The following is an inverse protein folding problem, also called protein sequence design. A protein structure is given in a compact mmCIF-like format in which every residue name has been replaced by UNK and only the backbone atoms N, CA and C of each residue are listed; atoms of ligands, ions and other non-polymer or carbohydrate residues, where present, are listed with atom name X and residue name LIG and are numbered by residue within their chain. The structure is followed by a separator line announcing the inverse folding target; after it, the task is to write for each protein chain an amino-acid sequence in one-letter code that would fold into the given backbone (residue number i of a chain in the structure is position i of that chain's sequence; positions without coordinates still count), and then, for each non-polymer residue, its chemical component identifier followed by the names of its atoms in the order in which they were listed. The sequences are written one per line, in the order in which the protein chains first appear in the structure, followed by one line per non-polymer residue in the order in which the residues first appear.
data_IF_081481670113
#
_entry.id   IF_081481670113
#
_cell.length_a   1.000
_cell.length_b   1.000
_cell.length_c   1.000
_cell.angle_alpha   90.00
_cell.angle_beta   90.00
_cell.angle_gamma   90.00
#
_symmetry.space_group_name_H-M   'P 1'
#
loop_
_entity.id
_entity.type
_entity.pdbx_description
1 polymer ?
#
# COMPACT_ATOMS: atom_id res chain seq x y z
N UNK A 1 -25.70 -16.65 5.61
CA UNK A 1 -25.47 -15.57 4.79
C UNK A 1 -24.33 -15.49 4.16
N UNK A 2 -24.30 -15.28 2.87
CA UNK A 2 -23.10 -15.48 2.13
C UNK A 2 -21.95 -14.20 2.03
N UNK A 3 -21.29 -13.76 2.65
CA UNK A 3 -20.65 -12.52 2.66
C UNK A 3 -19.80 -12.61 1.76
N UNK A 4 -19.93 -13.24 0.49
CA UNK A 4 -18.73 -13.02 -0.73
C UNK A 4 -19.79 -12.66 -1.76
N UNK A 5 -20.28 -10.86 -1.72
CA UNK A 5 -20.06 -10.93 -3.23
C UNK A 5 -19.61 -9.50 -3.33
N UNK A 6 -18.47 -9.66 -4.53
CA UNK A 6 -17.79 -8.88 -5.34
C UNK A 6 -18.69 -7.49 -5.21
N UNK A 7 -18.75 -6.76 -4.73
CA UNK A 7 -19.03 -5.18 -5.13
C UNK A 7 -18.85 -4.94 -5.98
N UNK A 8 -20.27 -4.63 -6.90
CA UNK A 8 -19.69 -3.92 -8.33
C UNK A 8 -19.13 -2.71 -8.52
N UNK A 9 -19.18 -2.43 -7.29
CA UNK A 9 -18.25 -0.56 -6.79
C UNK A 9 -17.24 -0.90 -6.21
N UNK A 10 -16.67 -1.51 -5.85
CA UNK A 10 -15.03 -2.19 -5.98
C UNK A 10 -14.30 -3.25 -5.72
N UNK A 11 -14.75 -4.00 -7.03
CA UNK A 11 -14.08 -5.20 -7.95
C UNK A 11 -12.56 -5.80 -6.63
N UNK A 12 -12.55 -6.82 -6.35
CA UNK A 12 -10.87 -6.88 -6.09
C UNK A 12 -10.88 -6.13 -4.66
N UNK A 13 -11.85 -5.82 -3.79
CA UNK A 13 -11.51 -5.58 -2.98
C UNK A 13 -12.80 -4.97 -1.85
N UNK A 14 -12.06 -5.90 -0.19
CA UNK A 14 -10.70 -6.02 0.11
C UNK A 14 -10.10 -7.35 -0.13
N UNK A 15 -9.62 -8.08 -0.49
CA UNK A 15 -8.47 -9.04 -1.04
C UNK A 15 -7.23 -8.89 -0.60
N UNK A 16 -6.32 -9.83 -0.10
CA UNK A 16 -5.25 -10.29 -0.20
C UNK A 16 -4.59 -10.88 -0.98
N UNK A 17 -3.11 -10.72 -1.58
CA UNK A 17 -2.73 -11.21 -2.73
C UNK A 17 -1.08 -11.85 -2.49
N UNK A 18 -0.97 -12.96 -3.44
CA UNK A 18 -0.30 -13.85 -2.97
C UNK A 18 -0.18 -15.10 -2.47
N UNK A 19 0.89 -15.72 -1.76
CA UNK A 19 2.64 -14.84 -1.50
C UNK A 19 3.14 -15.06 -3.07
N UNK A 20 4.12 -14.03 -3.17
CA UNK A 20 5.28 -14.79 -4.29
C UNK A 20 6.77 -14.87 -3.28
N UNK A 21 7.56 -15.49 -3.57
CA UNK A 21 8.66 -15.93 -3.25
C UNK A 21 10.00 -14.80 -4.03
N UNK A 22 10.72 -13.90 -2.99
CA UNK A 22 11.81 -13.12 -3.83
C UNK A 22 12.89 -13.28 -3.22
N UNK A 23 14.00 -12.55 -3.43
CA UNK A 23 15.38 -13.27 -3.05
C UNK A 23 15.46 -12.38 -1.30
N UNK A 24 14.65 -11.91 -1.34
CA UNK A 24 14.26 -11.16 0.23
C UNK A 24 13.68 -12.29 1.43
N UNK A 25 12.60 -13.19 0.83
CA UNK A 25 11.74 -13.97 1.06
C UNK A 25 10.79 -14.15 0.48
N UNK A 26 9.02 -14.57 1.53
CA UNK A 26 7.98 -14.46 1.24
C UNK A 26 7.32 -13.23 1.41
N UNK A 27 6.47 -12.73 0.07
CA UNK A 27 5.89 -11.22 0.35
C UNK A 27 4.55 -11.49 -0.26
N UNK A 28 3.92 -10.72 0.42
CA UNK A 28 2.41 -10.81 0.23
C UNK A 28 1.56 -9.15 0.52
N UNK A 29 0.73 -9.30 -0.65
CA UNK A 29 0.03 -7.81 0.12
C UNK A 29 -1.29 -7.94 0.90
N UNK A 30 -1.41 -6.91 1.47
CA UNK A 30 -2.75 -6.93 2.33
C UNK A 30 -3.23 -5.56 2.37
N UNK A 31 -4.84 -5.66 2.61
CA UNK A 31 -5.35 -4.29 2.94
C UNK A 31 -4.73 -3.31 4.08
N UNK A 32 -4.35 -2.49 3.91
CA UNK A 32 -3.92 -1.40 5.21
C UNK A 32 -4.92 -1.37 6.34
N UNK A 33 -4.34 -1.25 7.33
CA UNK A 33 -5.08 -1.57 8.80
C UNK A 33 -4.38 -0.34 9.55
N UNK A 34 -5.31 -0.02 11.03
CA UNK A 34 -4.94 0.76 11.92
C UNK A 34 -3.40 0.45 12.58
N UNK A 35 -3.35 -1.07 12.89
CA UNK A 35 -2.83 -1.24 13.55
C UNK A 35 -0.87 -1.44 12.88
N UNK A 36 -1.34 -1.02 11.51
CA UNK A 36 0.01 -0.49 10.87
C UNK A 36 0.95 0.96 11.18
N UNK A 37 0.35 1.82 12.23
CA UNK A 37 0.88 2.64 12.62
C UNK A 37 2.02 2.48 13.56
N UNK A 38 2.49 1.87 14.07
CA UNK A 38 4.09 1.22 14.39
C UNK A 38 5.08 1.41 13.54
N UNK A 39 4.79 0.59 12.41
CA UNK A 39 5.66 0.11 11.53
C UNK A 39 5.82 1.27 10.67
N UNK A 40 4.73 1.97 10.20
CA UNK A 40 4.60 2.60 9.19
C UNK A 40 5.17 4.06 9.53
N UNK A 41 4.68 4.63 10.99
CA UNK A 41 5.93 5.83 11.27
C UNK A 41 7.04 5.33 11.27
N UNK A 42 7.48 4.46 11.93
CA UNK A 42 8.60 4.29 12.03
C UNK A 42 9.58 3.82 10.93
N UNK A 43 9.22 3.48 9.69
CA UNK A 43 9.97 3.03 8.82
C UNK A 43 9.69 5.10 7.75
N UNK A 44 9.27 5.16 7.69
CA UNK A 44 8.36 6.65 7.07
C UNK A 44 9.52 7.64 7.96
N UNK A 45 9.53 7.79 9.16
CA UNK A 45 10.53 8.49 9.64
C UNK A 45 11.89 8.36 9.47
N UNK A 46 12.34 7.15 9.01
CA UNK A 46 13.84 6.60 9.67
C UNK A 46 14.29 6.68 7.90
N UNK A 47 13.67 6.54 6.89
CA UNK A 47 13.52 6.74 5.53
C UNK A 47 13.38 7.93 5.03
N UNK A 48 13.68 9.01 5.62
CA UNK A 48 13.27 10.15 5.14
C UNK A 48 14.15 10.30 4.04
N UNK A 49 15.30 10.49 4.16
CA UNK A 49 16.45 10.54 3.08
C UNK A 49 16.29 9.86 1.86
N UNK A 50 15.75 8.70 2.26
CA UNK A 50 15.18 7.81 0.93
C UNK A 50 13.96 7.84 0.19
N UNK A 51 12.67 8.52 0.68
CA UNK A 51 11.43 8.68 0.79
C UNK A 51 11.29 9.95 -0.08
N UNK A 52 11.95 10.85 0.89
CA UNK A 52 11.26 12.48 0.76
C UNK A 52 11.81 12.97 -0.88
N UNK A 53 12.95 12.68 -1.18
CA UNK A 53 13.22 13.33 -2.74
C UNK A 53 12.13 12.32 -3.75
N UNK A 54 11.07 11.92 -3.58
CA UNK A 54 10.28 10.83 -4.32
C UNK A 54 9.21 10.81 -4.18
N UNK A 55 8.93 11.54 -3.19
CA UNK A 55 7.22 11.63 -2.64
C UNK A 55 6.91 12.82 -3.11
N UNK A 56 4.93 13.17 -3.73
CA UNK A 56 4.68 14.64 -3.88
C UNK A 56 4.88 15.41 -2.57
N UNK A 57 5.61 16.84 -3.27
CA UNK A 57 5.71 17.72 -2.26
C UNK A 57 4.67 18.13 -1.54
N UNK A 58 4.21 18.88 -0.19
CA UNK A 58 3.26 18.98 0.49
C UNK A 58 3.96 19.88 1.67
N UNK A 59 3.31 20.73 1.78
CA UNK A 59 3.81 22.16 2.99
C UNK A 59 3.81 21.80 4.67
N UNK A 60 3.88 20.40 4.66
CA UNK A 60 3.96 20.02 6.10
C UNK A 60 5.06 19.10 6.47
N UNK A 61 5.97 19.11 7.24
CA UNK A 61 6.92 18.71 7.89
C UNK A 61 6.89 17.04 8.00
N UNK A 62 8.10 16.82 7.15
CA UNK A 62 7.88 15.13 6.84
C UNK A 62 7.87 14.48 8.72
N UNK A 63 8.32 14.69 9.42
CA UNK A 63 8.28 14.05 10.76
C UNK A 63 6.52 14.32 11.24
N UNK A 64 5.85 15.79 11.28
CA UNK A 64 4.32 15.70 11.58
C UNK A 64 3.72 14.99 10.69
N UNK A 65 3.93 14.62 9.35
CA UNK A 65 3.23 14.12 8.40
C UNK A 65 3.21 12.76 8.81
N UNK A 66 4.68 12.23 9.53
CA UNK A 66 4.60 10.75 9.56
C UNK A 66 4.38 10.18 11.11
N UNK A 67 3.89 10.90 12.29
CA UNK A 67 3.92 10.64 13.54
C UNK A 67 2.96 8.88 13.56
N UNK A 68 2.97 8.73 14.39
CA UNK A 68 1.64 7.65 14.85
C UNK A 68 0.72 7.55 15.06
N UNK A 69 0.35 9.27 15.56
CA UNK A 69 -1.28 9.51 14.99
C UNK A 69 -1.68 9.78 14.12
N UNK A 70 -0.92 10.40 13.12
CA UNK A 70 -1.33 10.82 11.90
C UNK A 70 -1.56 9.58 10.69
N UNK A 71 -1.23 8.32 11.60
CA UNK A 71 -1.68 6.73 10.70
C UNK A 71 -3.62 7.35 10.52
N UNK A 72 -3.80 7.20 11.33
CA UNK A 72 -5.55 6.78 11.72
C UNK A 72 -6.30 7.66 10.73
N UNK A 73 -6.06 8.93 10.63
CA UNK A 73 -6.59 10.02 9.64
C UNK A 73 -6.38 9.44 7.95
N UNK A 74 -4.55 9.03 7.74
CA UNK A 74 -4.51 8.36 6.26
C UNK A 74 -4.66 7.07 5.82
N UNK A 75 -5.21 5.76 6.76
CA UNK A 75 -5.30 4.81 6.75
C UNK A 75 -7.14 4.97 6.40
N UNK A 76 -7.84 5.80 7.50
CA UNK A 76 -9.44 5.69 7.45
C UNK A 76 -9.70 6.57 5.78
N UNK A 77 -8.46 7.73 5.30
CA UNK A 77 -8.97 8.31 4.11
C UNK A 77 -8.50 6.99 3.21
N UNK A 78 -7.75 6.64 2.87
CA UNK A 78 -7.46 5.29 1.92
C UNK A 78 -8.05 4.39 1.88
N UNK A 79 -8.95 4.21 3.13
CA UNK A 79 -9.98 2.79 2.81
C UNK A 79 -11.17 3.49 2.88
N UNK A 80 -11.53 4.80 2.49
CA UNK A 80 -12.94 5.41 2.39
C UNK A 80 -12.66 5.54 0.82
N UNK A 81 -12.04 5.90 0.00
CA UNK A 81 -11.55 5.74 -1.47
C UNK A 81 -11.46 4.79 -2.02
N UNK A 82 -11.37 3.41 -1.21
CA UNK A 82 -11.25 2.00 -1.83
C UNK A 82 -12.51 1.65 -1.74
N UNK A 83 -13.38 1.99 -0.84
CA UNK A 83 -15.09 1.44 -0.42
C UNK A 83 -15.58 2.26 -2.02
N UNK A 84 -15.32 3.44 -2.29
CA UNK A 84 -15.51 3.55 -3.14
C UNK A 84 -15.46 3.28 -4.99
N UNK A 85 -14.51 2.21 -4.72
CA UNK A 85 -14.00 1.95 -6.22
C UNK A 85 -12.71 2.32 -6.53
N UNK A 86 -12.20 3.56 -5.78
CA UNK A 86 -11.20 4.49 -6.48
C UNK A 86 -9.89 4.26 -6.22
N UNK A 87 -9.38 3.24 -5.23
CA UNK A 87 -8.25 2.68 -5.22
C UNK A 87 -8.05 1.54 -4.49
N UNK A 88 -7.04 0.97 -4.60
CA UNK A 88 -7.05 -0.42 -3.49
C UNK A 88 -5.40 -0.04 -2.95
N UNK A 89 -5.39 0.60 -1.23
CA UNK A 89 -4.24 0.84 -0.91
C UNK A 89 -3.63 -0.61 0.11
N UNK A 90 -2.69 -1.40 -0.44
CA UNK A 90 -2.58 -2.64 -0.15
C UNK A 90 -0.95 -2.11 1.12
N UNK A 91 -0.67 -3.09 2.07
CA UNK A 91 0.53 -2.71 2.74
C UNK A 91 1.38 -4.07 1.82
N UNK A 92 2.81 -4.33 1.55
CA UNK A 92 3.77 -4.99 1.45
C UNK A 92 4.01 -5.34 2.77
N UNK A 93 3.99 -6.62 2.71
CA UNK A 93 4.63 -7.91 3.83
C UNK A 93 5.31 -8.59 2.98
N UNK A 94 6.94 -8.29 3.74
CA UNK A 94 8.14 -9.29 4.22
C UNK A 94 7.93 -10.53 5.24
N UNK A 95 7.43 -11.57 4.88
CA UNK A 95 7.72 -12.82 5.55
C UNK A 95 6.51 -12.36 7.30
N UNK A 96 5.37 -11.62 7.14
CA UNK A 96 4.33 -10.99 7.80
C UNK A 96 4.63 -10.09 8.14
N UNK A 97 5.41 -9.28 7.53
CA UNK A 97 6.00 -7.83 8.54
C UNK A 97 5.93 -7.17 7.61
N UNK A 98 5.23 -5.88 8.17
CA UNK A 98 4.95 -4.37 7.28
C UNK A 98 6.57 -4.20 6.58
N UNK A 99 6.82 -3.82 5.45
CA UNK A 99 7.78 -3.34 4.70
C UNK A 99 7.41 -2.43 3.82
N UNK A 100 6.16 -1.91 3.58
CA UNK A 100 6.26 -0.97 3.04
C UNK A 100 4.71 -0.84 2.60
N UNK A 101 4.69 -0.41 1.09
CA UNK A 101 3.07 0.03 0.47
C UNK A 101 3.38 -0.05 -0.90
N UNK A 102 1.60 -0.31 -1.43
CA UNK A 102 1.39 -0.60 -2.70
C UNK A 102 0.15 0.33 -2.70
N UNK A 103 0.08 1.25 -3.90
CA UNK A 103 -1.32 1.99 -3.36
C UNK A 103 -1.34 1.98 -5.51
N UNK A 104 -2.82 1.03 -5.52
CA UNK A 104 -3.85 1.25 -7.55
C UNK A 104 -4.71 2.40 -6.57
N UNK A 105 -3.83 3.42 -7.38
CA UNK A 105 -5.24 4.20 -7.42
C UNK A 105 -5.44 5.27 -8.92
N UNK A 106 -6.15 6.18 -8.74
CA UNK A 106 -7.49 6.57 -10.00
C UNK A 106 -8.05 5.50 -10.70
N UNK A 107 -8.73 4.31 -10.05
CA UNK A 107 -9.31 3.35 -10.83
C UNK A 107 -10.49 3.64 -11.30
N UNK A 108 -10.63 3.51 -12.64
CA UNK A 108 -11.66 3.96 -13.79
C UNK A 108 -12.28 3.00 -14.30
N UNK A 109 -13.67 2.43 -14.04
CA UNK A 109 -13.86 1.80 -15.02
C UNK A 109 -14.40 1.92 -16.45
N UNK A 110 -15.48 1.54 -17.02
CA UNK A 110 -16.17 1.54 -18.31
C UNK A 110 -15.19 1.24 -19.46
N UNK A 111 -14.94 2.09 -20.30
CA UNK A 111 -14.52 2.12 -21.71
C UNK A 111 -12.75 2.26 -21.07
N UNK A 112 -12.49 2.94 -20.36
CA UNK A 112 -10.93 2.96 -20.14
C UNK A 112 -10.08 1.89 -19.34
N UNK A 113 -11.31 1.82 -18.28
CA UNK A 113 -10.49 0.20 -17.65
C UNK A 113 -8.86 0.72 -16.86
N UNK A 114 -8.52 1.77 -16.64
CA UNK A 114 -7.32 1.99 -16.21
C UNK A 114 -7.14 2.79 -14.97
N UNK A 115 -5.97 2.52 -14.32
CA UNK A 115 -5.45 2.96 -13.22
C UNK A 115 -3.73 3.65 -12.92
N UNK A 116 -3.41 4.49 -11.95
CA UNK A 116 -2.09 4.19 -11.94
C UNK A 116 -1.78 3.28 -11.03
N UNK A 117 -0.47 2.77 -10.33
CA UNK A 117 -0.23 2.01 -9.28
C UNK A 117 1.39 2.56 -8.74
N UNK A 118 1.61 2.84 -7.74
CA UNK A 118 2.61 3.40 -6.97
C UNK A 118 3.49 2.53 -5.77
N UNK A 119 4.33 2.65 -5.13
CA UNK A 119 5.09 1.34 -4.49
C UNK A 119 6.05 2.64 -3.89
N UNK A 120 6.12 2.29 -2.28
CA UNK A 120 7.39 2.76 -1.56
C UNK A 120 7.73 1.31 -0.81
N UNK A 121 9.05 0.86 -0.29
CA UNK A 121 9.65 -0.29 0.32
C UNK A 121 10.73 0.21 1.57
N UNK A 122 10.73 -0.40 2.67
CA UNK A 122 11.50 -0.22 3.56
C UNK A 122 13.15 -0.22 2.83
N UNK A 123 13.99 0.80 3.27
CA UNK A 123 15.36 1.22 2.94
C UNK A 123 16.51 0.17 2.80
N UNK A 124 15.85 -0.56 3.91
CA UNK A 124 16.99 -2.16 4.59
C UNK A 124 16.26 -3.48 3.65
N UNK A 125 14.96 -3.31 3.06
CA UNK A 125 14.73 -4.49 2.10
C UNK A 125 14.79 -3.86 0.74
N UNK A 126 15.51 -3.01 0.21
CA UNK A 126 15.80 -2.54 -1.76
C UNK A 126 16.72 -3.34 -1.87
N UNK A 127 16.48 -3.87 -3.14
CA UNK A 127 17.52 -4.98 -3.94
C UNK A 127 17.37 -6.00 -3.78
N UNK A 128 16.53 -6.98 -2.43
CA UNK A 128 15.58 -8.03 -3.15
C UNK A 128 14.78 -8.25 -3.21
N UNK A 129 14.41 -7.30 -4.70
CA UNK A 129 13.09 -7.94 -4.96
C UNK A 129 11.66 -7.46 -4.75
N UNK A 130 11.70 -7.01 -3.79
CA UNK A 130 10.36 -6.77 -3.15
C UNK A 130 9.14 -5.96 -3.52
N UNK A 131 9.62 -4.58 -4.33
CA UNK A 131 8.94 -3.99 -4.78
C UNK A 131 8.82 -4.44 -6.30
N UNK A 132 9.54 -5.06 -6.62
CA UNK A 132 9.38 -6.07 -8.43
C UNK A 132 8.26 -6.88 -7.62
N UNK A 133 8.32 -7.88 -6.96
CA UNK A 133 7.57 -8.89 -6.58
C UNK A 133 6.12 -7.96 -5.84
N UNK A 134 6.20 -7.01 -5.41
CA UNK A 134 5.18 -6.54 -4.89
C UNK A 134 4.07 -5.83 -6.21
N UNK A 135 4.54 -5.48 -7.47
CA UNK A 135 4.26 -4.89 -8.23
C UNK A 135 3.31 -5.84 -9.37
N UNK A 136 4.57 -7.23 -9.45
CA UNK A 136 3.96 -8.48 -10.04
C UNK A 136 2.16 -8.75 -9.22
N UNK A 137 2.42 -8.77 -8.10
CA UNK A 137 1.24 -9.10 -7.43
C UNK A 137 0.40 -8.21 -7.83
N UNK A 138 0.84 -7.30 -7.54
CA UNK A 138 -0.62 -5.49 -7.80
C UNK A 138 -1.03 -5.60 -9.59
N UNK A 139 -0.10 -6.01 -10.23
CA UNK A 139 -0.66 -5.81 -11.63
C UNK A 139 -1.58 -7.24 -12.04
N UNK A 140 -1.52 -8.38 -11.29
CA UNK A 140 -1.91 -9.68 -11.54
C UNK A 140 -3.10 -9.84 -11.07
N UNK A 141 -3.78 -8.82 -9.98
CA UNK A 141 -4.79 -8.68 -8.99
C UNK A 141 -5.84 -7.47 -9.90
#
# INVERSE_FOLDING_TARGET
MNFWRSSSQHPGWPMAVGPLRVSAGVIRLRPVRMRDAPQWSRIRLADRAHLEPWEPSVDTDWRVRHTLSSWPAVCSSLRSEARKGRMLPYAIELAGEFCGQLTIGNVTHGALRSAWIGYWVDSSVTGGGVATGALALGLDH
#
